data_IF_702547426922
#
_entry.id   IF_702547426922
#
_cell.length_a   1.000
_cell.length_b   1.000
_cell.length_c   1.000
_cell.angle_alpha   90.00
_cell.angle_beta   90.00
_cell.angle_gamma   90.00
#
_symmetry.space_group_name_H-M   'P 1'
#
loop_
_entity.id
_entity.type
_entity.pdbx_description
1 polymer ?
#
# COMPACT_ATOMS: atom_id res chain seq x y z
N UNK A 1 -12.70 -26.16 -7.11
CA UNK A 1 -12.40 -25.22 -7.64
C UNK A 1 -11.94 -24.89 -6.62
N UNK A 2 -10.28 -25.02 -6.46
CA UNK A 2 -9.24 -24.38 -5.59
C UNK A 2 -9.41 -22.51 -5.60
N UNK A 3 -10.08 -22.41 -4.54
CA UNK A 3 -10.02 -21.35 -3.86
C UNK A 3 -8.42 -19.97 -4.07
N UNK A 4 -7.89 -19.90 -5.16
CA UNK A 4 -6.05 -19.71 -5.21
C UNK A 4 -6.39 -18.50 -4.03
N UNK A 5 -5.96 -18.31 -3.27
CA UNK A 5 -5.90 -16.90 -2.20
C UNK A 5 -4.71 -15.92 -3.30
N UNK A 6 -5.28 -15.05 -3.34
CA UNK A 6 -4.56 -13.52 -3.89
C UNK A 6 -3.93 -13.14 -3.13
N UNK A 7 -2.19 -12.95 -3.02
CA UNK A 7 -1.59 -12.21 -2.02
C UNK A 7 -1.40 -10.82 -2.08
N UNK A 8 -1.86 -10.08 -1.26
CA UNK A 8 -2.20 -8.47 -1.15
C UNK A 8 -1.86 -7.81 0.06
N UNK A 9 -0.99 -7.18 -0.51
CA UNK A 9 -0.28 -6.08 0.43
C UNK A 9 -0.19 -4.51 0.17
N UNK A 10 0.00 -3.87 1.04
CA UNK A 10 0.05 -2.57 1.31
C UNK A 10 1.60 -2.11 1.62
N UNK A 11 2.31 -1.28 0.50
CA UNK A 11 3.69 -0.75 1.27
C UNK A 11 3.79 0.96 1.37
N UNK A 12 4.04 0.88 2.64
CA UNK A 12 4.09 2.25 3.37
C UNK A 12 5.32 2.75 3.75
N UNK A 13 5.19 3.67 4.48
CA UNK A 13 6.23 3.74 5.06
C UNK A 13 6.27 5.50 6.05
N UNK A 14 6.97 5.62 6.97
CA UNK A 14 6.63 6.88 7.80
C UNK A 14 6.14 8.14 7.46
N UNK A 15 7.54 8.01 6.42
CA UNK A 15 7.85 9.49 5.45
C UNK A 15 7.90 9.39 4.29
N UNK A 16 7.70 10.42 3.58
CA UNK A 16 8.16 10.68 1.83
C UNK A 16 9.92 10.37 1.78
N UNK A 17 10.27 10.06 0.97
CA UNK A 17 11.99 9.83 0.78
C UNK A 17 12.49 8.57 1.37
N UNK A 18 11.26 7.55 1.85
CA UNK A 18 12.22 6.34 2.47
C UNK A 18 12.13 5.09 1.51
N UNK A 19 11.99 5.28 0.16
CA UNK A 19 12.60 4.27 -0.75
C UNK A 19 11.36 3.61 -0.89
N UNK A 20 10.21 3.76 -0.69
CA UNK A 20 8.75 2.82 -1.14
C UNK A 20 8.66 2.60 -2.30
N UNK A 21 9.19 3.43 -3.10
CA UNK A 21 8.57 3.19 -4.30
C UNK A 21 9.83 2.19 -4.95
N UNK A 22 11.07 2.53 -4.62
CA UNK A 22 11.99 1.57 -4.94
C UNK A 22 11.45 -0.10 -4.39
N UNK A 23 11.30 -0.25 -3.33
CA UNK A 23 11.04 -1.33 -2.88
C UNK A 23 9.71 -1.72 -3.67
N UNK A 24 8.80 -1.00 -3.50
CA UNK A 24 7.59 -1.69 -4.45
C UNK A 24 7.99 -1.71 -6.09
N UNK A 25 8.75 -1.32 -6.62
CA UNK A 25 8.86 -1.73 -8.08
C UNK A 25 10.04 -2.88 -8.37
N UNK A 26 10.89 -2.95 -7.39
CA UNK A 26 11.48 -3.86 -6.82
C UNK A 26 10.63 -5.40 -6.52
N UNK A 27 9.60 -5.33 -5.48
CA UNK A 27 9.40 -6.54 -5.24
C UNK A 27 7.93 -7.13 -6.53
N UNK A 28 7.59 -5.75 -7.24
CA UNK A 28 6.68 -6.14 -8.51
C UNK A 28 7.55 -6.75 -9.53
N UNK A 29 8.66 -6.46 -9.85
CA UNK A 29 9.71 -6.87 -10.73
C UNK A 29 10.22 -8.64 -10.66
N UNK A 30 10.61 -8.56 -8.93
CA UNK A 30 10.51 -10.13 -8.67
C UNK A 30 9.45 -11.23 -8.97
N UNK A 31 8.23 -10.35 -8.57
CA UNK A 31 6.99 -11.29 -8.90
C UNK A 31 6.84 -11.88 -9.99
N UNK A 32 6.63 -10.92 -11.33
CA UNK A 32 6.45 -10.76 -11.96
C UNK A 32 7.75 -11.84 -12.79
N UNK A 33 8.92 -11.57 -12.14
CA UNK A 33 9.87 -13.05 -12.68
C UNK A 33 9.71 -14.55 -12.37
N UNK A 34 9.49 -14.33 -11.63
CA UNK A 34 8.71 -15.84 -10.83
C UNK A 34 7.27 -16.12 -11.79
N UNK A 35 6.64 -15.25 -12.39
CA UNK A 35 5.62 -15.70 -13.68
C UNK A 35 4.29 -15.61 -13.08
N UNK A 36 4.57 -14.99 -11.77
CA UNK A 36 3.11 -14.10 -11.26
C UNK A 36 2.61 -12.94 -11.56
N UNK A 37 1.41 -13.21 -11.87
CA UNK A 37 0.50 -12.20 -12.64
C UNK A 37 0.00 -10.92 -11.49
N UNK A 38 0.82 -9.71 -11.62
CA UNK A 38 0.57 -8.90 -10.76
C UNK A 38 0.05 -7.48 -11.14
N UNK A 39 -0.96 -7.40 -9.88
CA UNK A 39 -1.95 -6.18 -10.43
C UNK A 39 -1.27 -5.00 -8.98
N UNK A 40 -0.55 -3.75 -10.11
CA UNK A 40 -0.62 -3.05 -8.92
C UNK A 40 -1.55 -1.80 -9.05
N UNK A 41 -1.69 -1.38 -7.53
CA UNK A 41 -2.13 0.09 -7.34
C UNK A 41 -1.04 1.20 -6.44
N UNK A 42 -1.90 2.42 -6.68
CA UNK A 42 -1.45 3.58 -5.74
C UNK A 42 -2.15 4.16 -5.07
N UNK A 43 -2.10 4.64 -3.89
CA UNK A 43 -2.84 5.47 -2.90
C UNK A 43 -2.73 6.71 -3.85
N UNK A 44 -3.92 7.33 -3.82
CA UNK A 44 -3.99 8.99 -4.22
C UNK A 44 -3.75 8.94 -5.26
N UNK A 45 -3.96 10.24 -5.99
CA UNK A 45 -3.82 10.79 -6.80
C UNK A 45 -2.84 10.98 -8.04
N UNK A 46 -1.68 9.79 -8.10
CA UNK A 46 -0.56 9.96 -8.23
C UNK A 46 -0.41 9.66 -9.75
N UNK A 47 0.30 10.35 -10.77
CA UNK A 47 0.19 10.01 -12.38
C UNK A 47 1.91 9.37 -12.21
N UNK A 48 2.93 9.79 -11.73
CA UNK A 48 3.88 9.56 -12.18
C UNK A 48 4.64 8.17 -11.69
N UNK A 49 4.08 7.52 -10.51
CA UNK A 49 4.04 6.14 -10.17
C UNK A 49 3.96 4.79 -10.40
N UNK A 50 2.59 5.27 -11.13
CA UNK A 50 1.89 4.60 -11.57
C UNK A 50 2.16 4.25 -13.30
N UNK A 51 2.99 4.97 -13.59
CA UNK A 51 3.63 4.65 -14.86
C UNK A 51 4.53 3.79 -14.83
N UNK A 52 5.72 4.03 -13.81
CA UNK A 52 6.43 3.07 -13.46
C UNK A 52 5.85 1.62 -13.27
N UNK A 53 4.88 1.49 -12.48
CA UNK A 53 4.61 0.31 -11.81
C UNK A 53 3.81 -0.70 -13.66
N UNK A 54 3.01 0.27 -14.03
CA UNK A 54 2.23 -0.22 -15.37
C UNK A 54 3.65 -0.55 -16.45
N UNK A 55 4.74 -0.05 -16.40
CA UNK A 55 5.61 -0.51 -17.01
C UNK A 55 6.46 -1.97 -16.68
N UNK A 56 6.75 -1.66 -15.03
CA UNK A 56 6.84 -3.07 -14.90
C UNK A 56 5.98 -4.26 -14.79
N UNK A 57 4.89 -3.85 -14.38
CA UNK A 57 3.28 -5.41 -14.04
C UNK A 57 2.91 -5.65 -16.01
N UNK A 58 3.06 -4.65 -16.45
CA UNK A 58 2.52 -4.51 -17.73
C UNK A 58 1.03 -4.95 -17.80
N UNK A 59 0.42 -4.47 -16.44
CA UNK A 59 -0.94 -4.22 -16.69
C UNK A 59 -1.03 -2.60 -15.89
N UNK A 60 -2.14 -1.84 -15.69
CA UNK A 60 -2.20 -0.58 -15.54
C UNK A 60 -2.89 -0.53 -14.14
N UNK A 61 -1.58 0.24 -13.92
CA UNK A 61 -1.75 0.33 -12.12
C UNK A 61 -2.86 1.23 -11.96
N UNK A 62 -3.62 1.30 -10.90
CA UNK A 62 -4.93 1.75 -10.43
C UNK A 62 -4.72 2.96 -9.67
N UNK A 63 -4.85 3.75 -9.68
CA UNK A 63 -5.10 5.03 -8.04
C UNK A 63 -6.32 4.88 -7.23
N UNK A 64 -6.29 4.21 -6.44
CA UNK A 64 -7.07 4.14 -5.05
C UNK A 64 -7.14 5.69 -4.16
N UNK A 65 -7.70 6.54 -4.28
CA UNK A 65 -7.93 7.80 -4.03
C UNK A 65 -9.89 8.00 -2.99
N UNK A 66 -9.05 8.38 -1.66
CA UNK A 66 -10.61 8.36 -1.11
C UNK A 66 -11.08 9.75 -0.36
N UNK A 67 -10.10 10.23 -1.13
CA UNK A 67 -10.59 11.68 -1.30
C UNK A 67 -11.57 12.43 -2.46
N UNK A 68 -11.04 11.61 -3.83
CA UNK A 68 -11.82 12.20 -5.27
C UNK A 68 -13.12 10.84 -5.26
N UNK A 69 -13.09 9.83 -4.56
CA UNK A 69 -13.61 8.87 -4.54
C UNK A 69 -14.26 8.37 -3.32
N UNK A 70 -15.80 7.68 -3.86
CA UNK A 70 -16.04 6.69 -2.21
C UNK A 70 -15.15 5.65 -2.10
N UNK A 71 -15.78 5.58 -0.25
CA UNK A 71 -15.54 4.58 0.14
C UNK A 71 -15.55 2.99 -0.90
N UNK A 72 -17.08 2.91 -1.30
CA UNK A 72 -17.51 1.70 -1.92
C UNK A 72 -16.88 1.68 -3.55
N UNK A 73 -16.39 3.02 -3.64
CA UNK A 73 -16.19 3.08 -5.05
C UNK A 73 -15.00 2.51 -5.48
N UNK A 74 -13.76 3.16 -4.17
CA UNK A 74 -12.46 2.46 -4.14
C UNK A 74 -12.20 0.85 -4.02
N UNK A 75 -13.39 0.22 -3.25
CA UNK A 75 -13.90 -1.11 -2.81
C UNK A 75 -13.54 -1.68 -4.06
N UNK A 76 -14.72 -1.11 -5.25
CA UNK A 76 -15.14 -1.94 -6.04
C UNK A 76 -13.87 -2.16 -7.49
N UNK A 77 -13.29 -0.78 -7.30
CA UNK A 77 -12.22 -0.48 -8.43
C UNK A 77 -10.95 -1.48 -7.99
N UNK A 78 -10.80 -1.65 -6.81
CA UNK A 78 -10.04 -2.94 -6.38
C UNK A 78 -10.38 -4.06 -6.07
N UNK A 79 -11.37 -4.57 -5.86
CA UNK A 79 -12.00 -5.71 -6.68
C UNK A 79 -11.87 -6.32 -7.54
N UNK A 80 -12.41 -5.23 -8.60
CA UNK A 80 -12.10 -5.26 -10.64
C UNK A 80 -10.97 -5.94 -10.89
N UNK A 81 -10.08 -4.82 -10.63
CA UNK A 81 -8.85 -5.24 -11.01
C UNK A 81 -8.33 -6.06 -10.30
N UNK A 82 -8.22 -6.30 -9.27
CA UNK A 82 -7.57 -7.68 -8.37
C UNK A 82 -7.84 -9.10 -9.28
N UNK A 83 -9.29 -9.16 -10.03
CA UNK A 83 -9.61 -10.27 -10.44
C UNK A 83 -8.44 -10.73 -11.71
N UNK A 84 -8.51 -12.16 -11.32
CA UNK A 84 -7.20 -12.55 -12.43
C UNK A 84 -5.77 -11.98 -12.19
N UNK A 85 -5.72 -11.98 -10.96
CA UNK A 85 -4.30 -11.26 -10.35
C UNK A 85 -3.65 -13.02 -9.88
N UNK A 86 -2.54 -12.93 -9.44
CA UNK A 86 -2.04 -13.80 -8.75
C UNK A 86 -1.84 -12.86 -7.10
N UNK A 87 -1.32 -11.60 -7.44
CA UNK A 87 -0.35 -10.69 -6.58
C UNK A 87 -1.13 -9.70 -6.72
N UNK A 88 -1.77 -8.79 -5.92
CA UNK A 88 -1.90 -7.21 -5.68
C UNK A 88 -0.97 -6.52 -4.56
N UNK A 89 -0.29 -5.56 -5.34
CA UNK A 89 1.28 -4.38 -4.74
C UNK A 89 0.24 -3.66 -4.52
N UNK A 90 0.13 -2.34 -3.48
CA UNK A 90 -0.51 -1.12 -3.16
C UNK A 90 0.72 -0.19 -2.63
N UNK A 91 1.23 0.38 -3.36
CA UNK A 91 2.31 1.55 -3.05
C UNK A 91 1.22 2.78 -2.24
N UNK A 92 1.73 2.90 -1.28
CA UNK A 92 0.99 4.37 -0.53
C UNK A 92 1.61 5.51 -0.83
N UNK A 93 1.18 6.51 -0.56
CA UNK A 93 1.52 7.91 -0.73
C UNK A 93 2.04 8.72 0.52
N UNK A 94 3.14 9.51 0.48
CA UNK A 94 3.74 10.47 1.73
C UNK A 94 4.00 9.49 2.71
N UNK A 95 3.44 9.98 4.03
CA UNK A 95 4.05 9.30 4.88
C UNK A 95 2.73 7.91 5.41
N UNK A 96 2.66 7.20 5.81
CA UNK A 96 1.52 6.39 5.73
C UNK A 96 -0.03 6.64 6.46
N UNK A 97 0.56 7.23 7.66
CA UNK A 97 -1.06 8.66 7.73
C UNK A 97 -1.09 9.57 7.54
N UNK A 98 -0.41 10.32 6.38
CA UNK A 98 -0.49 11.30 5.81
C UNK A 98 -1.39 11.52 4.91
N UNK A 99 -2.87 12.33 5.28
CA UNK A 99 -3.49 12.62 4.23
C UNK A 99 -4.48 14.28 4.52
N UNK A 100 -5.32 14.51 3.81
CA UNK A 100 -6.05 15.51 3.42
C UNK A 100 -6.44 16.60 4.60
N UNK A 101 -7.05 15.57 5.88
CA UNK A 101 -7.15 15.75 7.11
C UNK A 101 -6.77 15.21 8.19
N UNK A 102 -5.55 15.19 8.77
CA UNK A 102 -5.27 13.93 9.96
C UNK A 102 -5.16 12.95 8.84
N UNK A 103 -5.34 11.45 9.08
CA UNK A 103 -4.89 10.42 8.46
C UNK A 103 -5.99 10.30 7.44
N UNK A 104 -7.15 10.99 7.09
CA UNK A 104 -8.28 10.87 6.29
C UNK A 104 -7.42 11.12 4.74
N UNK A 105 -7.35 10.21 4.09
CA UNK A 105 -7.09 9.86 2.33
C UNK A 105 -5.75 9.86 2.28
N UNK A 106 -5.12 8.63 3.72
CA UNK A 106 -4.25 8.38 3.91
C UNK A 106 -4.00 6.59 3.68
N UNK A 107 -2.83 6.41 3.26
CA UNK A 107 -2.08 5.07 3.19
C UNK A 107 -2.74 4.11 4.07
N UNK A 108 -2.88 4.79 5.24
CA UNK A 108 -3.31 3.60 6.35
C UNK A 108 -4.98 3.92 6.35
N UNK A 109 -5.56 4.69 5.83
CA UNK A 109 -7.12 4.47 5.94
C UNK A 109 -7.22 3.47 4.65
N UNK A 110 -6.78 3.53 3.81
CA UNK A 110 -6.85 2.38 2.34
C UNK A 110 -6.75 1.12 2.52
N UNK A 111 -5.94 0.93 3.87
CA UNK A 111 -5.02 -0.49 4.10
C UNK A 111 -6.36 -0.97 4.83
N UNK A 112 -6.67 -0.02 5.70
CA UNK A 112 -7.79 -0.23 6.92
C UNK A 112 -9.54 -0.67 6.08
N UNK A 113 -9.28 0.12 4.45
CA UNK A 113 -10.54 0.16 3.91
C UNK A 113 -10.81 -0.78 3.28
N UNK A 114 -9.49 -2.04 3.13
CA UNK A 114 -9.90 -3.09 2.09
C UNK A 114 -8.75 -3.72 2.93
N UNK A 115 -8.31 -3.65 3.89
CA UNK A 115 -7.97 -4.92 4.79
C UNK A 115 -6.55 -5.48 4.70
N UNK A 116 -5.85 -4.87 4.48
CA UNK A 116 -4.57 -5.16 3.37
C UNK A 116 -3.61 -5.37 4.68
N UNK A 117 -2.98 -6.11 4.89
CA UNK A 117 -1.66 -6.17 5.55
C UNK A 117 -0.41 -5.41 5.01
N UNK A 118 -0.08 -4.56 5.83
CA UNK A 118 0.78 -3.67 5.51
C UNK A 118 2.34 -4.06 5.66
N UNK A 119 3.39 -3.70 4.68
CA UNK A 119 4.52 -4.05 4.61
C UNK A 119 4.97 -2.19 4.69
N UNK A 120 6.08 -2.37 6.13
CA UNK A 120 6.62 -0.86 6.84
C UNK A 120 7.69 -0.88 6.12
N UNK A 121 8.19 0.23 4.94
CA UNK A 121 9.33 0.27 4.50
C UNK A 121 10.13 1.59 5.20
N UNK A 122 11.44 1.25 6.29
CA UNK A 122 11.87 2.72 6.98
C UNK A 122 13.36 2.66 6.56
N UNK A 123 13.40 4.04 6.48
CA UNK A 123 15.31 4.41 6.44
C UNK A 123 15.70 4.73 7.56
N UNK A 124 16.42 3.56 8.01
CA UNK A 124 17.22 3.83 9.09
C UNK A 124 18.61 4.32 8.93
N UNK A 125 18.88 5.18 7.78
CA UNK A 125 20.22 5.88 7.66
C UNK A 125 20.51 7.34 8.92
N UNK A 126 21.43 7.15 9.39
CA UNK A 126 22.17 8.05 10.88
C UNK A 126 20.76 7.45 11.91
N UNK A 127 20.57 6.29 11.96
CA UNK A 127 19.33 6.03 13.22
C UNK A 127 19.88 4.63 13.40
N UNK A 128 20.10 4.66 15.09
CA UNK A 128 20.20 3.27 15.80
C UNK A 128 18.65 2.62 16.34
N UNK A 129 18.82 2.78 17.84
CA UNK A 129 17.85 2.06 18.44
C UNK A 129 16.72 3.29 18.44
N UNK A 130 16.95 4.34 17.32
CA UNK A 130 15.90 5.09 17.71
C UNK A 130 14.56 5.06 16.75
N UNK A 131 15.04 3.77 15.80
CA UNK A 131 14.26 3.28 14.77
C UNK A 131 12.83 2.42 15.72
N UNK A 132 12.79 2.02 16.81
CA UNK A 132 12.19 1.57 17.29
C UNK A 132 10.99 1.99 18.10
N UNK A 133 10.95 3.33 18.31
CA UNK A 133 10.03 4.39 18.81
C UNK A 133 8.89 4.63 17.52
N UNK A 134 9.78 4.72 16.57
CA UNK A 134 9.31 5.23 14.91
C UNK A 134 8.25 4.05 14.80
N UNK A 135 8.80 2.99 14.63
CA UNK A 135 8.13 1.83 14.45
C UNK A 135 6.99 1.19 15.51
N UNK A 136 7.14 1.20 16.67
CA UNK A 136 6.37 1.62 17.96
C UNK A 136 4.92 2.09 17.49
N UNK A 137 5.11 3.54 17.39
CA UNK A 137 4.17 4.49 16.88
C UNK A 137 3.59 4.22 15.72
N UNK A 138 3.91 3.56 14.44
CA UNK A 138 3.23 3.23 13.32
C UNK A 138 2.54 1.91 13.71
N UNK A 139 2.97 1.12 14.69
CA UNK A 139 1.95 -0.41 15.10
C UNK A 139 0.84 0.40 16.02
N UNK A 140 1.57 0.84 16.76
CA UNK A 140 0.04 1.82 17.43
C UNK A 140 -1.48 1.89 16.95
N UNK A 141 -1.16 2.53 15.73
CA UNK A 141 -2.56 3.32 15.16
C UNK A 141 -2.82 2.18 14.07
N UNK A 142 -2.13 1.27 13.73
CA UNK A 142 -2.66 0.53 12.98
C UNK A 142 -3.00 -0.78 13.41
N UNK A 143 -2.83 -1.50 14.62
CA UNK A 143 -3.60 -2.23 15.26
C UNK A 143 -4.70 -1.91 15.85
N UNK A 144 -6.04 -2.24 16.16
CA UNK A 144 -7.33 -2.18 16.67
C UNK A 144 -6.47 -2.40 18.35
N UNK A 145 -6.54 -0.99 18.60
CA UNK A 145 -6.16 -0.72 20.21
C UNK A 145 -7.13 -1.51 20.92
N UNK A 146 -6.45 -2.28 22.10
CA UNK A 146 -7.04 -2.67 23.23
C UNK A 146 -8.45 -1.47 23.74
N UNK A 147 -8.10 -0.64 23.31
CA UNK A 147 -9.15 0.85 23.97
C UNK A 147 -10.16 1.35 23.05
N UNK A 148 -10.11 0.27 21.71
CA UNK A 148 -11.35 0.09 20.87
C UNK A 148 -12.31 -0.81 20.79
N UNK A 149 -11.99 -1.98 22.15
CA UNK A 149 -13.06 -2.85 22.70
C UNK A 149 -13.20 -2.80 24.07
N UNK A 150 -12.78 -1.46 24.51
CA UNK A 150 -12.94 -1.12 26.18
C UNK A 150 -14.65 -0.64 25.73
#
# INVERSE_FOLDING_TARGET
MECRMISQFLIAAPSSGSGKTTVSRGLMALLIKKGLKVQPFKCGPDYIDTKYHTAVCRRPSINLDTFMASAGHVKELYARYATGADACITEGMMGMYDGYDRDRGSSAEVAGLLNLPVILVVDAKSAAYSVAPLLSGCLLYTSPSPRDYA
#
